data_IF_981099389804
#
_entry.id   IF_981099389804
#
_cell.length_a   1.000
_cell.length_b   1.000
_cell.length_c   1.000
_cell.angle_alpha   90.00
_cell.angle_beta   90.00
_cell.angle_gamma   90.00
#
_symmetry.space_group_name_H-M   'P 1'
#
loop_
_entity.id
_entity.type
_entity.pdbx_description
1 polymer ?
#
# COMPACT_ATOMS: atom_id res chain seq x y z
N UNK A 1 12.95 1.21 11.72
CA UNK A 1 13.20 -0.66 12.18
C UNK A 1 12.34 -1.52 12.36
N UNK A 2 12.00 -1.97 11.58
CA UNK A 2 11.31 -3.35 11.79
C UNK A 2 11.66 -4.80 11.99
N UNK A 3 10.49 -5.20 12.88
CA UNK A 3 10.95 -6.96 13.00
C UNK A 3 9.68 -7.77 12.39
N UNK A 4 10.09 -8.68 11.69
CA UNK A 4 9.28 -9.48 10.84
C UNK A 4 9.03 -10.92 12.08
N UNK A 5 8.54 -11.59 12.38
CA UNK A 5 8.59 -13.43 13.18
C UNK A 5 7.22 -14.13 13.22
N UNK A 6 7.93 -15.11 11.87
CA UNK A 6 7.03 -16.00 11.69
C UNK A 6 5.68 -15.30 10.82
N UNK A 7 6.32 -14.86 10.07
CA UNK A 7 5.21 -14.07 8.99
C UNK A 7 5.63 -14.29 7.37
N UNK A 8 4.67 -14.42 6.93
CA UNK A 8 4.80 -13.13 5.38
C UNK A 8 4.21 -12.17 5.37
N UNK A 9 5.11 -11.29 5.51
CA UNK A 9 5.40 -9.96 5.50
C UNK A 9 5.41 -9.14 3.96
N UNK A 10 5.42 -9.48 2.84
CA UNK A 10 5.94 -8.99 1.35
C UNK A 10 5.43 -10.05 0.62
N UNK A 11 4.50 -11.60 0.57
CA UNK A 11 4.16 -12.23 -0.89
C UNK A 11 4.69 -11.80 -2.09
N UNK A 12 5.47 -12.73 -2.69
CA UNK A 12 5.73 -12.35 -4.37
C UNK A 12 4.48 -13.76 -4.89
N UNK A 13 3.78 -12.84 -5.50
CA UNK A 13 2.21 -13.53 -5.91
C UNK A 13 3.25 -14.63 -7.28
N UNK A 14 3.78 -14.24 -7.87
CA UNK A 14 4.56 -14.87 -8.84
C UNK A 14 5.35 -15.89 -8.91
N UNK A 15 5.79 -15.91 -7.56
CA UNK A 15 6.88 -16.74 -6.66
C UNK A 15 5.67 -17.36 -5.75
N UNK A 16 4.80 -18.17 -5.92
CA UNK A 16 3.52 -18.93 -5.10
C UNK A 16 3.52 -18.23 -3.70
N UNK A 17 3.31 -16.94 -3.75
CA UNK A 17 3.26 -15.85 -2.31
C UNK A 17 4.27 -16.18 -1.57
N UNK A 18 6.09 -16.54 -1.98
CA UNK A 18 6.69 -16.49 -0.81
C UNK A 18 7.24 -15.30 -0.83
N UNK A 19 7.73 -15.10 0.60
CA UNK A 19 8.24 -14.12 1.39
C UNK A 19 9.52 -13.38 0.06
N UNK A 20 9.52 -12.09 -0.38
CA UNK A 20 10.18 -11.79 -1.22
C UNK A 20 11.94 -11.58 -0.92
N UNK A 21 12.62 -12.36 -1.28
CA UNK A 21 14.05 -12.04 -1.26
C UNK A 21 14.80 -11.33 -2.45
N UNK A 22 16.05 -10.52 -2.44
CA UNK A 22 17.07 -10.74 -2.96
C UNK A 22 17.89 -11.72 -3.49
N UNK A 23 18.69 -11.40 -4.53
CA UNK A 23 19.80 -12.89 -4.55
C UNK A 23 20.67 -12.81 -3.30
N UNK A 24 20.94 -12.26 -2.53
CA UNK A 24 22.02 -12.62 -1.42
C UNK A 24 20.76 -13.22 0.12
N UNK A 25 19.64 -13.59 -0.64
CA UNK A 25 18.62 -13.95 0.45
C UNK A 25 18.18 -13.00 1.69
N UNK A 26 18.80 -11.47 1.32
CA UNK A 26 18.22 -10.79 2.10
C UNK A 26 16.56 -10.48 2.00
N UNK A 27 15.59 -10.60 2.93
CA UNK A 27 14.71 -9.90 2.45
C UNK A 27 13.84 -8.76 2.37
N UNK A 28 12.42 -8.86 1.56
CA UNK A 28 12.52 -7.59 1.24
C UNK A 28 11.09 -7.03 1.23
N UNK A 29 10.64 -6.35 1.87
CA UNK A 29 9.69 -5.42 1.75
C UNK A 29 9.04 -4.19 0.62
N UNK A 30 8.62 -4.46 0.16
CA UNK A 30 7.98 -2.98 -1.20
C UNK A 30 8.03 -1.78 -0.27
N UNK A 31 8.42 -0.96 -1.32
CA UNK A 31 7.68 0.55 -0.72
C UNK A 31 6.07 0.24 -1.06
N UNK A 32 5.68 -0.27 -1.98
CA UNK A 32 4.15 -0.36 -2.28
C UNK A 32 3.57 -0.73 -0.82
N UNK A 33 3.99 -2.18 -0.85
CA UNK A 33 3.57 -2.66 0.94
C UNK A 33 3.42 -1.93 2.08
N UNK A 34 4.48 -1.09 2.55
CA UNK A 34 4.93 -0.18 3.10
C UNK A 34 3.65 0.86 2.86
N UNK A 35 3.44 1.77 1.45
CA UNK A 35 2.75 3.11 1.60
C UNK A 35 1.46 2.28 1.74
N UNK A 36 0.97 0.85 1.37
CA UNK A 36 -0.42 0.75 1.63
C UNK A 36 -0.68 0.83 3.11
N UNK A 37 0.16 0.21 4.01
CA UNK A 37 0.00 0.17 5.43
C UNK A 37 -0.33 1.41 5.67
N UNK A 38 0.60 2.23 5.45
CA UNK A 38 0.47 3.84 5.79
C UNK A 38 -0.88 4.36 5.34
N UNK A 39 -1.32 4.29 4.47
CA UNK A 39 -2.63 4.66 3.20
C UNK A 39 -3.64 4.08 4.39
N UNK A 40 -3.78 2.33 4.69
CA UNK A 40 -4.52 1.85 5.82
C UNK A 40 -4.63 2.67 6.94
N UNK A 41 -3.63 3.08 8.03
CA UNK A 41 -3.54 3.67 9.02
C UNK A 41 -4.17 5.04 8.82
N UNK A 42 -3.39 5.69 7.78
CA UNK A 42 -4.43 7.02 7.76
C UNK A 42 -5.96 7.47 7.30
N UNK A 43 -6.46 6.28 6.95
CA UNK A 43 -7.96 5.94 6.20
C UNK A 43 -8.57 5.78 7.93
N UNK A 44 -7.86 4.89 8.70
CA UNK A 44 -8.49 4.53 10.27
C UNK A 44 -8.18 5.98 10.87
N UNK A 45 -7.34 6.82 10.75
CA UNK A 45 -7.06 7.83 11.49
C UNK A 45 -7.92 9.33 11.19
N UNK A 46 -8.93 8.65 10.10
CA UNK A 46 -9.76 9.86 9.57
C UNK A 46 -9.52 10.42 8.32
N UNK A 47 -8.25 9.93 7.55
CA UNK A 47 -7.68 11.20 6.36
C UNK A 47 -8.54 10.39 5.35
N UNK A 48 -8.65 11.52 4.05
CA UNK A 48 -9.17 11.18 2.97
C UNK A 48 -8.29 10.39 2.39
N UNK A 49 -8.38 9.14 1.52
CA UNK A 49 -7.47 8.45 0.76
C UNK A 49 -8.28 7.96 -0.39
N UNK A 50 -7.11 8.67 -1.32
CA UNK A 50 -7.13 7.84 -2.74
C UNK A 50 -7.65 6.32 -3.03
N UNK A 51 -6.06 5.70 -3.00
CA UNK A 51 -5.72 4.71 -3.09
C UNK A 51 -6.44 3.76 -1.86
N UNK A 52 -7.22 3.06 -1.68
CA UNK A 52 -8.01 2.56 -0.38
C UNK A 52 -8.15 0.60 -1.20
N UNK A 53 -7.81 -0.14 -0.64
CA UNK A 53 -7.79 -1.64 -0.52
C UNK A 53 -9.46 -1.77 -0.65
N UNK A 54 -9.39 -3.09 -1.20
CA UNK A 54 -10.58 -3.65 -1.89
C UNK A 54 -11.31 -4.23 -0.65
N UNK A 55 -10.89 -4.48 0.58
CA UNK A 55 -10.97 -5.38 1.41
C UNK A 55 -11.41 -3.97 2.67
N UNK A 56 -11.01 -2.69 2.28
CA UNK A 56 -10.86 -1.23 3.72
C UNK A 56 -11.80 -0.06 3.46
N UNK A 57 -12.08 -0.57 1.89
CA UNK A 57 -12.45 0.39 1.29
C UNK A 57 -13.96 1.01 1.70
N UNK A 58 -13.84 2.61 1.99
CA UNK A 58 -15.04 3.03 3.02
C UNK A 58 -16.05 3.68 2.29
N UNK A 59 -16.17 3.66 1.11
CA UNK A 59 -16.75 4.79 -0.04
C UNK A 59 -17.58 3.62 -0.67
N UNK A 60 -17.29 2.83 -1.14
CA UNK A 60 -18.36 1.58 -1.89
C UNK A 60 -17.80 1.81 -3.28
N UNK A 61 -16.47 2.97 -3.92
CA UNK A 61 -16.45 2.60 -5.05
C UNK A 61 -15.65 1.44 -5.65
N UNK A 62 -16.05 0.84 -6.32
CA UNK A 62 -15.53 -0.03 -7.35
C UNK A 62 -13.94 0.22 -8.11
N UNK A 63 -13.98 1.23 -8.41
CA UNK A 63 -12.25 1.42 -8.64
C UNK A 63 -11.75 3.11 -9.00
N UNK A 64 -10.33 3.19 -8.86
CA UNK A 64 -9.90 4.36 -8.68
C UNK A 64 -10.12 5.43 -10.25
N UNK A 65 -10.84 5.36 -10.81
CA UNK A 65 -11.46 6.06 -11.99
C UNK A 65 -12.98 6.10 -11.44
N UNK A 66 -13.48 5.37 -10.65
CA UNK A 66 -15.15 5.72 -10.37
C UNK A 66 -14.88 6.50 -9.26
N UNK A 67 -13.99 6.44 -7.87
CA UNK A 67 -13.65 7.39 -7.43
C UNK A 67 -12.98 8.97 -7.64
N UNK A 68 -12.70 8.83 -8.61
CA UNK A 68 -11.83 9.89 -9.19
C UNK A 68 -13.06 10.95 -9.83
N UNK A 69 -13.98 10.52 -10.68
CA UNK A 69 -15.13 10.65 -10.91
C UNK A 69 -16.28 10.91 -10.50
N UNK A 70 -16.24 10.57 -8.90
CA UNK A 70 -17.35 10.43 -8.38
C UNK A 70 -17.22 11.59 -8.20
N UNK A 71 -19.05 12.21 -8.04
CA UNK A 71 -19.50 13.23 -7.68
C UNK A 71 -19.50 13.53 -6.13
N UNK A 72 -19.99 12.59 -5.29
CA UNK A 72 -19.33 12.60 -3.80
C UNK A 72 -18.48 12.50 -3.27
N UNK A 73 -17.44 11.07 -3.53
CA UNK A 73 -16.63 10.75 -2.97
C UNK A 73 -14.97 11.41 -3.99
N UNK A 74 -15.32 11.90 -4.77
CA UNK A 74 -14.71 12.38 -6.26
C UNK A 74 -14.36 13.92 -6.48
N UNK A 75 -13.89 14.13 -7.33
CA UNK A 75 -13.64 15.41 -8.37
C UNK A 75 -14.61 15.79 -8.78
N UNK A 76 -15.87 14.44 -9.23
CA UNK A 76 -16.65 14.91 -10.84
C UNK A 76 -15.79 14.50 -11.91
N UNK A 77 -17.21 13.97 -12.64
CA UNK A 77 -16.03 13.52 -14.37
C UNK A 77 -15.44 14.66 -14.92
N UNK A 78 -16.10 15.82 -14.56
CA UNK A 78 -15.54 17.07 -15.71
C UNK A 78 -14.37 17.71 -15.19
N UNK A 79 -13.64 17.28 -13.73
CA UNK A 79 -12.16 17.61 -13.68
C UNK A 79 -11.02 16.36 -14.22
N UNK A 80 -11.35 15.75 -14.97
CA UNK A 80 -10.86 14.52 -15.55
C UNK A 80 -10.80 14.36 -17.43
N UNK A 81 -12.07 15.40 -17.82
CA UNK A 81 -12.54 15.73 -19.28
C UNK A 81 -10.76 15.77 -20.24
N UNK A 82 -10.36 15.63 -21.19
CA UNK A 82 -9.38 15.88 -21.77
C UNK A 82 -8.90 17.64 -22.32
N UNK A 83 -9.69 18.52 -21.90
CA UNK A 83 -9.84 19.81 -21.65
C UNK A 83 -9.53 20.40 -20.66
N UNK A 84 -9.99 19.58 -19.51
CA UNK A 84 -9.94 19.95 -18.07
C UNK A 84 -8.64 20.69 -17.91
N UNK A 85 -8.51 21.73 -16.75
CA UNK A 85 -6.99 22.70 -16.35
C UNK A 85 -6.59 21.28 -15.36
N UNK A 86 -5.33 20.62 -15.81
CA UNK A 86 -4.92 19.20 -15.29
C UNK A 86 -4.11 20.12 -14.55
N UNK A 87 -3.92 21.84 -13.91
CA UNK A 87 -3.02 21.85 -12.54
C UNK A 87 -4.29 22.53 -12.03
N UNK A 88 -5.23 22.98 -12.18
CA UNK A 88 -6.19 22.49 -11.16
C UNK A 88 -6.67 21.73 -10.97
N UNK A 89 -6.78 20.55 -11.16
CA UNK A 89 -7.41 19.12 -10.98
C UNK A 89 -6.14 18.68 -10.12
N UNK A 90 -5.06 18.46 -10.24
CA UNK A 90 -3.89 18.20 -9.58
C UNK A 90 -4.21 18.91 -8.45
N UNK A 91 -4.50 20.25 -8.07
CA UNK A 91 -4.31 21.09 -7.04
C UNK A 91 -5.61 21.24 -6.24
N UNK A 92 -6.44 20.05 -6.74
CA UNK A 92 -7.66 19.90 -6.28
C UNK A 92 -7.88 18.50 -5.72
N UNK A 93 -7.24 17.34 -6.35
CA UNK A 93 -6.87 16.29 -5.58
C UNK A 93 -5.85 16.49 -4.56
N UNK A 94 -4.91 16.73 -4.60
CA UNK A 94 -3.85 17.15 -3.73
C UNK A 94 -4.91 17.55 -2.33
N UNK A 95 -5.53 19.01 -2.46
CA UNK A 95 -6.03 19.47 -1.22
C UNK A 95 -7.23 18.25 -1.14
N UNK A 96 -7.85 17.50 -1.41
CA UNK A 96 -8.77 16.50 -1.18
C UNK A 96 -8.43 14.90 -0.73
N UNK A 97 -7.06 14.37 -1.11
CA UNK A 97 -7.01 13.16 -0.66
C UNK A 97 -5.71 13.17 0.34
N UNK A 98 -4.97 12.79 1.35
CA UNK A 98 -4.11 12.70 1.99
C UNK A 98 -2.69 12.23 1.03
N UNK A 99 -3.11 11.36 0.10
CA UNK A 99 -1.72 9.34 -0.05
C UNK A 99 -1.63 10.54 -1.37
N UNK A 100 -2.40 11.33 -1.97
CA UNK A 100 -2.07 12.06 -3.10
C UNK A 100 -1.21 13.32 -3.23
N UNK A 101 -1.23 14.20 -2.28
CA UNK A 101 -0.50 15.21 -1.74
C UNK A 101 0.59 14.71 -1.58
N UNK A 102 0.57 13.34 -0.66
CA UNK A 102 2.38 13.29 0.34
C UNK A 102 2.59 12.22 -0.78
N UNK A 103 1.93 11.45 -1.14
CA UNK A 103 2.94 10.42 -2.31
C UNK A 103 2.94 10.38 -3.63
N UNK A 104 1.96 11.63 -4.07
CA UNK A 104 1.66 11.84 -5.58
C UNK A 104 0.85 10.62 -6.44
N UNK A 105 0.06 11.00 -7.26
CA UNK A 105 -0.34 9.98 -8.28
C UNK A 105 -0.69 10.55 -9.67
N UNK A 106 -0.41 9.52 -10.10
CA UNK A 106 -0.88 9.68 -11.80
C UNK A 106 -2.35 9.33 -12.32
N UNK A 107 -3.18 9.98 -12.53
CA UNK A 107 -4.35 10.08 -12.59
C UNK A 107 -4.66 9.82 -14.69
N UNK A 108 -4.62 8.23 -15.21
CA UNK A 108 -4.52 8.07 -16.16
C UNK A 108 -5.82 7.12 -16.80
N UNK A 109 -6.41 8.12 -17.33
CA UNK A 109 -7.85 7.49 -17.39
C UNK A 109 -8.05 7.71 -19.15
N UNK A 110 -8.28 6.17 -19.52
CA UNK A 110 -8.26 5.77 -21.19
C UNK A 110 -9.73 6.47 -21.43
N UNK A 111 -10.13 7.22 -22.77
CA UNK A 111 -10.64 7.64 -22.86
C UNK A 111 -11.76 6.65 -23.76
N UNK A 112 -13.34 6.55 -23.63
CA UNK A 112 -14.20 5.73 -24.27
C UNK A 112 -13.89 6.21 -25.34
N UNK A 113 -14.04 5.48 -26.73
CA UNK A 113 -13.46 5.94 -28.13
C UNK A 113 -12.36 6.89 -28.75
N UNK A 114 -12.36 7.23 -29.85
CA UNK A 114 -11.53 8.25 -29.99
C UNK A 114 -11.35 9.61 -29.64
N UNK A 115 -11.96 9.98 -28.44
CA UNK A 115 -11.46 10.67 -27.76
C UNK A 115 -10.32 10.58 -26.74
N UNK A 116 -9.33 11.07 -26.89
CA UNK A 116 -8.00 10.59 -26.34
C UNK A 116 -7.92 10.91 -24.77
N UNK A 117 -7.45 10.20 -23.96
CA UNK A 117 -7.16 10.10 -22.66
C UNK A 117 -7.04 11.29 -21.74
N UNK A 118 -7.22 11.48 -20.62
CA UNK A 118 -6.13 12.26 -19.60
C UNK A 118 -4.99 11.85 -18.94
N UNK A 119 -3.87 12.47 -18.90
CA UNK A 119 -2.85 12.30 -18.11
C UNK A 119 -2.69 13.13 -17.21
N UNK A 120 -2.52 13.63 -15.77
CA UNK A 120 -2.45 14.39 -14.86
C UNK A 120 -1.44 13.18 -13.35
N UNK A 121 -0.44 13.85 -13.88
CA UNK A 121 1.13 13.09 -13.40
C UNK A 121 1.03 14.26 -11.59
N UNK A 122 1.37 13.71 -10.55
CA UNK A 122 1.39 14.09 -9.33
C UNK A 122 2.54 13.59 -8.74
N UNK A 123 3.54 14.72 -8.71
CA UNK A 123 5.10 13.96 -7.47
C UNK A 123 4.67 14.56 -6.26
N UNK A 124 4.54 13.74 -5.53
CA UNK A 124 4.49 13.70 -3.76
C UNK A 124 5.49 13.84 -3.36
N UNK A 125 5.67 14.66 -2.25
CA UNK A 125 7.31 15.11 -1.46
C UNK A 125 7.48 14.07 -0.96
N UNK A 126 6.58 12.94 -0.22
CA UNK A 126 7.36 11.87 0.41
C UNK A 126 7.85 11.05 -0.42
N UNK A 127 9.13 10.23 0.02
CA UNK A 127 9.67 9.27 -0.40
C UNK A 127 9.37 8.08 0.47
N UNK A 128 9.60 6.67 -0.09
CA UNK A 128 9.88 5.48 1.08
C UNK A 128 10.24 4.51 0.67
N UNK A 129 11.73 4.16 0.74
CA UNK A 129 12.09 2.43 0.54
C UNK A 129 12.14 1.61 0.55
N UNK A 130 11.77 0.67 -0.48
CA UNK A 130 11.93 -1.12 0.29
C UNK A 130 12.42 -1.02 1.02
N UNK A 131 12.37 -2.01 2.14
CA UNK A 131 12.28 -2.42 3.72
C UNK A 131 13.43 -3.90 3.47
N UNK A 132 14.61 -3.72 3.78
CA UNK A 132 15.68 -4.74 3.47
C UNK A 132 16.29 -5.50 4.88
N UNK A 133 16.12 -6.36 4.77
CA UNK A 133 16.63 -6.99 6.20
C UNK A 133 17.82 -7.22 6.52
N UNK A 134 18.08 -6.48 7.77
CA UNK A 134 20.04 -6.32 7.66
C UNK A 134 20.66 -7.95 7.67
N UNK A 135 20.06 -8.73 7.60
CA UNK A 135 20.97 -10.18 7.56
C UNK A 135 19.92 -11.23 6.65
N UNK A 136 20.28 -12.45 5.76
CA UNK A 136 19.81 -12.91 4.90
C UNK A 136 18.56 -14.14 6.27
N UNK A 137 17.08 -14.13 5.58
CA UNK A 137 16.14 -14.69 6.05
C UNK A 137 15.90 -16.03 5.74
N UNK A 138 15.84 -16.51 6.63
CA UNK A 138 15.45 -18.25 6.54
C UNK A 138 13.98 -18.53 5.99
N UNK A 139 13.44 -18.53 5.32
CA UNK A 139 11.81 -19.08 4.35
C UNK A 139 11.33 -20.32 4.97
N UNK A 140 10.85 -20.07 5.64
CA UNK A 140 10.31 -21.98 5.89
C UNK A 140 8.79 -22.01 5.56
N UNK A 141 9.03 -22.74 4.41
CA UNK A 141 7.62 -23.64 3.51
C UNK A 141 7.15 -25.06 4.21
N UNK A 142 5.36 -24.89 4.69
CA UNK A 142 5.04 -25.92 5.30
C UNK A 142 4.01 -25.99 4.19
N UNK A 143 3.25 -27.47 3.72
CA UNK A 143 2.55 -28.14 3.36
C UNK A 143 1.21 -27.53 4.26
N UNK A 144 0.04 -27.24 3.69
CA UNK A 144 -1.47 -26.95 4.53
C UNK A 144 -2.18 -27.63 3.55
N UNK A 145 -3.53 -28.16 4.32
CA UNK A 145 -4.58 -28.97 3.89
C UNK A 145 -6.06 -28.16 4.07
N UNK A 146 -6.62 -28.14 3.57
CA UNK A 146 -7.86 -27.72 4.07
C UNK A 146 -8.56 -28.96 4.51
N UNK A 147 -9.78 -28.99 5.29
CA UNK A 147 -10.32 -29.81 5.93
C UNK A 147 -11.43 -30.04 5.25
N UNK A 148 -12.58 -29.12 4.45
CA UNK A 148 -13.31 -29.19 3.55
C UNK A 148 -12.66 -29.22 1.97
N UNK A 149 -13.38 -29.72 1.10
CA UNK A 149 -12.75 -29.07 -0.22
C UNK A 149 -14.01 -27.84 -0.34
N UNK A 150 -13.53 -27.02 -1.12
CA UNK A 150 -14.35 -25.99 -1.67
C UNK A 150 -15.33 -26.14 -2.85
N UNK A 151 -14.51 -27.53 -3.28
CA UNK A 151 -15.75 -27.69 -4.83
C UNK A 151 -15.71 -29.44 -4.84
N UNK A 152 -16.50 -29.64 -5.28
CA UNK A 152 -17.15 -31.03 -5.19
C UNK A 152 -18.21 -31.94 -4.40
N UNK A 153 -18.82 -32.75 -5.07
CA UNK A 153 -19.70 -33.87 -4.71
C UNK A 153 -19.83 -34.45 -3.61
N UNK A 154 -18.39 -34.02 -2.51
CA UNK A 154 -18.76 -34.74 -1.42
C UNK A 154 -17.89 -36.15 -1.16
N UNK A 155 -17.70 -36.82 -2.60
CA UNK A 155 -17.09 -38.08 -2.46
C UNK A 155 -15.92 -38.04 -2.79
N UNK A 156 -14.86 -37.37 -3.24
CA UNK A 156 -13.39 -37.73 -3.04
C UNK A 156 -13.41 -35.75 -2.51
N UNK A 157 -11.67 -35.66 -2.01
CA UNK A 157 -11.21 -34.95 -1.82
C UNK A 157 -11.03 -34.33 -3.29
N UNK A 158 -11.02 -33.04 -3.53
CA UNK A 158 -10.57 -32.26 -4.95
C UNK A 158 -9.16 -31.87 -4.65
N UNK A 159 -8.40 -31.59 -5.59
CA UNK A 159 -6.91 -31.38 -5.77
C UNK A 159 -6.64 -30.05 -5.00
N UNK A 160 -7.59 -29.18 -4.91
CA UNK A 160 -7.59 -27.91 -4.61
C UNK A 160 -7.72 -27.78 -2.83
N UNK A 161 -7.67 -29.15 -2.29
CA UNK A 161 -7.18 -29.31 -0.46
C UNK A 161 -5.64 -28.85 -0.18
N UNK A 162 -4.95 -29.07 -0.89
CA UNK A 162 -3.82 -28.42 -0.57
C UNK A 162 -2.74 -27.30 -0.91
N UNK A 163 -2.21 -27.04 -0.82
CA UNK A 163 -1.13 -25.65 -0.01
C UNK A 163 -0.41 -25.23 0.33
N UNK A 164 0.58 -24.24 -0.06
CA UNK A 164 1.95 -23.73 0.57
C UNK A 164 1.79 -22.89 1.39
N UNK A 165 2.12 -23.11 2.28
CA UNK A 165 2.00 -21.50 3.69
C UNK A 165 3.95 -21.30 3.65
N UNK A 166 4.35 -20.34 2.76
CA UNK A 166 5.42 -19.34 3.40
C UNK A 166 5.57 -18.25 4.52
N UNK A 167 6.87 -18.56 4.91
CA UNK A 167 7.36 -17.23 6.20
C UNK A 167 8.67 -17.05 6.45
N UNK A 168 8.51 -15.84 6.53
CA UNK A 168 9.90 -15.29 7.55
C UNK A 168 10.05 -16.48 8.67
N UNK A 169 11.11 -16.64 9.47
CA UNK A 169 10.78 -17.16 10.40
C UNK A 169 11.44 -16.07 11.32
N UNK A 170 12.54 -15.01 11.37
CA UNK A 170 12.83 -14.00 11.75
C UNK A 170 13.52 -13.06 11.02
N UNK A 171 13.39 -11.99 11.36
CA UNK A 171 14.83 -10.87 10.48
C UNK A 171 14.25 -9.60 11.09
N UNK A 172 15.31 -8.79 11.09
CA UNK A 172 14.96 -7.03 11.30
C UNK A 172 15.16 -6.42 9.89
N UNK A 173 14.45 -5.66 9.60
CA UNK A 173 14.27 -5.33 8.47
C UNK A 173 14.39 -3.61 8.38
N UNK A 174 15.54 -2.93 7.75
CA UNK A 174 15.61 -1.30 7.51
C UNK A 174 14.61 -0.37 6.58
N UNK A 175 14.48 0.61 6.82
CA UNK A 175 14.23 1.77 5.36
C UNK A 175 13.97 3.12 5.68
N UNK A 176 14.22 3.36 4.43
CA UNK A 176 14.72 4.89 4.79
C UNK A 176 13.26 5.85 4.06
N UNK A 177 13.05 6.76 4.41
CA UNK A 177 12.02 7.79 3.38
C UNK A 177 12.82 9.48 4.09
N UNK A 178 12.09 10.12 3.01
CA UNK A 178 12.56 11.50 3.05
C UNK A 178 11.08 12.42 2.39
N UNK A 179 11.27 13.61 3.23
CA UNK A 179 10.09 14.19 3.06
C UNK A 179 10.63 15.61 1.87
N UNK A 180 10.71 16.08 0.89
CA UNK A 180 10.89 16.91 -0.29
C UNK A 180 10.10 18.53 -0.03
N UNK A 181 11.00 19.62 0.45
CA UNK A 181 10.16 20.40 0.87
C UNK A 181 9.83 21.24 -0.39
N UNK A 182 10.28 21.20 -1.46
CA UNK A 182 10.04 22.32 -2.95
C UNK A 182 8.78 21.68 -3.90
N UNK A 183 8.59 19.60 -3.43
CA UNK A 183 7.35 19.37 -4.07
C UNK A 183 6.15 19.17 -2.92
N UNK A 184 6.75 19.33 -1.31
CA UNK A 184 5.74 19.68 -0.71
C UNK A 184 5.15 20.69 -0.98
N UNK A 185 5.67 21.78 -1.13
CA UNK A 185 4.75 23.16 -1.49
C UNK A 185 4.08 23.39 -2.88
N UNK A 186 4.46 22.60 -3.66
CA UNK A 186 3.45 21.94 -4.92
C UNK A 186 2.29 21.08 -4.99
N UNK A 187 2.24 20.27 -4.06
CA UNK A 187 1.02 19.44 -3.59
C UNK A 187 0.43 20.08 -2.35
N UNK A 188 0.60 20.68 -1.50
CA UNK A 188 0.32 21.40 -0.46
C UNK A 188 0.54 20.72 0.87
N UNK A 189 1.52 20.06 1.17
CA UNK A 189 1.54 18.80 2.05
C UNK A 189 2.53 19.90 2.90
N UNK A 190 2.23 19.96 4.56
CA UNK A 190 2.29 20.76 4.95
C UNK A 190 3.15 20.18 6.52
N UNK A 191 3.43 20.48 7.37
CA UNK A 191 3.85 20.12 8.96
C UNK A 191 3.13 19.38 9.44
N UNK A 192 1.74 19.98 9.27
CA UNK A 192 0.65 19.11 9.84
C UNK A 192 0.48 17.66 9.14
N UNK A 193 0.83 17.47 8.22
CA UNK A 193 0.39 16.20 7.37
C UNK A 193 1.87 15.82 7.81
N UNK A 194 3.14 15.78 8.01
CA UNK A 194 4.09 15.61 8.01
C UNK A 194 4.11 15.15 9.96
N UNK A 195 3.92 15.27 10.45
CA UNK A 195 3.04 15.05 12.12
C UNK A 195 2.62 13.70 12.10
N UNK A 196 1.25 13.80 11.31
CA UNK A 196 0.21 12.87 11.17
C UNK A 196 0.67 11.67 10.60
N UNK A 197 1.58 11.76 9.38
CA UNK A 197 2.91 10.79 8.78
C UNK A 197 3.52 10.53 9.96
N UNK A 198 4.29 10.78 10.88
CA UNK A 198 5.07 10.56 11.87
C UNK A 198 4.03 10.01 12.98
N UNK A 199 3.05 10.62 13.29
CA UNK A 199 2.51 9.64 14.34
C UNK A 199 2.12 7.95 14.22
N UNK A 200 1.86 8.01 12.66
CA UNK A 200 1.08 6.44 12.07
C UNK A 200 2.40 5.76 12.14
N UNK A 201 3.80 6.26 11.84
CA UNK A 201 5.09 5.25 11.43
C UNK A 201 4.86 3.87 12.41
N UNK A 202 5.03 4.50 13.80
CA UNK A 202 5.18 3.17 14.63
C UNK A 202 3.72 2.37 14.90
N UNK A 203 2.75 2.97 14.06
CA UNK A 203 1.50 2.08 13.99
C UNK A 203 1.06 1.22 13.47
N UNK A 204 1.97 1.52 12.14
CA UNK A 204 2.30 0.95 10.73
C UNK A 204 1.85 -0.41 10.45
N UNK A 205 1.72 -1.12 11.79
CA UNK A 205 1.39 -2.84 11.70
C UNK A 205 0.40 -3.07 11.99
N UNK A 206 -0.71 -2.11 12.91
CA UNK A 206 -1.95 -2.12 13.89
C UNK A 206 -2.92 -2.59 12.68
N UNK A 207 -3.91 -3.67 13.18
CA UNK A 207 -5.20 -3.84 12.62
C UNK A 207 -4.60 -4.76 11.20
N UNK A 208 -2.87 -4.86 10.78
CA UNK A 208 -3.03 -5.67 9.80
C UNK A 208 -2.51 -6.94 9.95
N UNK A 209 -3.30 -7.91 10.81
CA UNK A 209 -3.22 -9.18 11.14
C UNK A 209 -4.34 -10.00 9.85
N UNK A 210 -3.37 -11.05 9.23
CA UNK A 210 -4.16 -12.07 8.72
C UNK A 210 -3.85 -13.40 8.41
N UNK A 211 -3.80 -14.01 8.43
CA UNK A 211 -3.36 -15.62 8.53
C UNK A 211 -1.85 -15.80 8.21
N UNK A 212 -1.33 -15.04 7.10
CA UNK A 212 -0.10 -14.51 6.37
C UNK A 212 1.21 -14.02 7.63
N UNK A 213 0.32 -13.06 8.28
CA UNK A 213 1.09 -12.19 9.53
C UNK A 213 -0.13 -12.11 10.43
N UNK A 214 0.03 -12.78 11.62
CA UNK A 214 -0.64 -13.49 11.96
C UNK A 214 -0.17 -11.88 13.35
N UNK A 215 -1.11 -11.85 14.37
CA UNK A 215 -0.82 -10.75 15.23
C UNK A 215 0.15 -10.57 16.33
N UNK A 216 1.12 -9.35 16.34
CA UNK A 216 2.48 -9.28 17.01
C UNK A 216 3.26 -9.46 15.80
N UNK A 217 2.91 -10.42 14.97
CA UNK A 217 4.22 -11.10 13.82
C UNK A 217 5.46 -10.05 13.25
N UNK A 218 4.69 -8.44 13.06
CA UNK A 218 4.96 -7.77 12.24
C UNK A 218 5.31 -6.38 13.46
N UNK A 219 5.84 -6.01 13.53
CA UNK A 219 6.57 -4.61 14.62
C UNK A 219 7.05 -3.30 14.21
N UNK A 220 6.93 -2.33 14.06
CA UNK A 220 7.87 -1.04 14.22
C UNK A 220 8.73 -1.35 15.31
N UNK A 221 9.77 -0.85 15.07
CA UNK A 221 10.95 -1.33 16.63
C UNK A 221 11.14 0.21 16.95
N UNK A 222 11.42 0.94 15.73
CA UNK A 222 12.36 2.35 16.05
C UNK A 222 11.82 2.84 15.05
N UNK A 223 11.38 4.67 15.27
CA UNK A 223 11.55 5.51 14.21
C UNK A 223 12.20 6.51 14.52
N UNK A 224 13.22 6.80 13.37
CA UNK A 224 14.19 8.12 13.93
C UNK A 224 13.65 8.96 12.90
N UNK A 225 13.44 10.25 13.20
CA UNK A 225 12.79 11.54 12.66
C UNK A 225 13.81 12.90 12.84
N UNK A 226 14.38 12.98 11.60
CA UNK A 226 15.39 14.50 11.68
C UNK A 226 14.66 15.25 11.12
N UNK A 227 14.61 16.46 11.56
CA UNK A 227 14.29 17.88 10.89
C UNK A 227 15.51 18.55 10.22
N UNK A 228 16.20 19.07 9.24
CA UNK A 228 16.55 20.04 8.47
C UNK A 228 16.61 21.13 8.91
#
# INVERSE_FOLDING_TARGET
>A
VLRVKRANPNGDPLNGNRPRTDYGGFGEITDVCLKRKLRDRLLESGQAIFVQSDDRKVDGETSLRNRAESAVNGLGKDAFKKNANKDATAKLACAKWFDVRAFGQVFAFAAGGDAGGVSIPIRGPVTIQSAFSVEPVFITSTQITKSVSGEGDGTKRGSDTMGMKHRVDSGIYCTFGSINPQLAERTGFGDADAQELKAILPRMFENDASSARPDGSMEVLTVVWWRH
#
